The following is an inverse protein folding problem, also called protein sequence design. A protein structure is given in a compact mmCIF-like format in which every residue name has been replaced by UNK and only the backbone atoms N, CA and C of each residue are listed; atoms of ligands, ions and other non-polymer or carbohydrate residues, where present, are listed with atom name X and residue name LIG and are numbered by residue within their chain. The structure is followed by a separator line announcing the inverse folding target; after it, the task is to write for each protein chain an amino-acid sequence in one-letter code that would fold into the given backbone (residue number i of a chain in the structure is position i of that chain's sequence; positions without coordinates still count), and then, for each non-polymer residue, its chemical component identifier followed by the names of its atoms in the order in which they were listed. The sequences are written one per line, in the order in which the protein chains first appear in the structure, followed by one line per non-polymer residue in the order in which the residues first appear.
data_IF_820831214892
#
_entry.id   IF_820831214892
#
_cell.length_a   1.000
_cell.length_b   1.000
_cell.length_c   1.000
_cell.angle_alpha   90.00
_cell.angle_beta   90.00
_cell.angle_gamma   90.00
#
_symmetry.space_group_name_H-M   'P 1'
#
loop_
_entity.id
_entity.type
_entity.pdbx_description
1 polymer ?
#
# COMPACT_ATOMS: atom_id res chain seq x y z
N UNK A 1 2.95 -12.38 26.87
CA UNK A 1 2.04 -11.45 27.71
C UNK A 1 2.59 -10.11 27.57
N UNK A 2 1.77 -9.37 27.28
CA UNK A 2 2.05 -7.88 27.49
C UNK A 2 1.46 -7.05 28.56
N UNK A 3 2.28 -6.85 29.44
CA UNK A 3 2.19 -6.11 31.00
C UNK A 3 1.46 -5.08 30.96
N UNK A 4 2.22 -4.67 29.89
CA UNK A 4 1.37 -3.50 29.50
C UNK A 4 -0.42 -3.71 29.72
N UNK A 5 -0.91 -4.38 28.61
CA UNK A 5 -2.25 -4.59 28.94
C UNK A 5 -3.04 -5.03 30.15
N UNK A 6 -2.25 -5.82 31.07
CA UNK A 6 -2.49 -6.02 32.42
C UNK A 6 -2.32 -4.51 33.21
N UNK A 7 -1.55 -3.47 33.56
CA UNK A 7 -1.37 -2.66 33.48
C UNK A 7 -2.28 -1.59 33.36
N UNK A 8 -2.41 -1.95 32.44
CA UNK A 8 -3.66 -0.33 31.58
C UNK A 8 -5.58 -1.29 32.07
N UNK A 9 -5.67 -2.31 32.14
CA UNK A 9 -6.54 -2.85 32.53
C UNK A 9 -6.50 -2.66 34.07
N UNK A 10 -5.72 -2.58 34.83
CA UNK A 10 -5.65 -2.24 36.20
C UNK A 10 -6.25 -0.88 36.69
N UNK A 11 -5.15 0.22 35.87
CA UNK A 11 -5.95 1.32 35.80
C UNK A 11 -7.52 2.22 35.47
N UNK A 12 -8.08 1.39 34.87
CA UNK A 12 -9.47 1.60 34.29
C UNK A 12 -10.60 0.63 35.46
N UNK A 13 -9.59 0.07 36.28
CA UNK A 13 -10.59 -0.92 37.51
C UNK A 13 -10.85 -2.27 36.91
N UNK A 14 -10.28 -2.85 35.82
CA UNK A 14 -10.33 -4.17 35.25
C UNK A 14 -9.34 -4.98 35.60
N UNK A 15 -9.38 -5.21 36.87
CA UNK A 15 -8.33 -6.34 37.79
C UNK A 15 -8.73 -8.17 37.59
N UNK A 16 -9.99 -8.40 36.61
CA UNK A 16 -10.28 -9.45 36.80
C UNK A 16 -11.16 -9.90 35.45
N UNK A 17 -10.94 -10.91 34.39
CA UNK A 17 -11.42 -11.56 33.44
C UNK A 17 -12.93 -11.45 33.28
N UNK A 18 -13.85 -11.42 34.56
CA UNK A 18 -15.13 -11.85 34.82
C UNK A 18 -15.83 -10.26 34.92
N UNK A 19 -14.92 -8.91 34.81
CA UNK A 19 -15.36 -7.81 34.39
C UNK A 19 -15.30 -7.57 33.32
N UNK A 20 -14.49 -7.71 32.20
CA UNK A 20 -14.64 -7.87 31.20
C UNK A 20 -16.00 -8.08 30.34
N UNK A 21 -16.07 -9.25 30.75
CA UNK A 21 -17.51 -9.77 30.41
C UNK A 21 -19.01 -9.01 30.91
N UNK A 22 -18.62 -7.99 32.03
CA UNK A 22 -19.79 -7.56 32.45
C UNK A 22 -19.50 -6.16 31.29
N UNK A 23 -18.76 -5.14 30.69
CA UNK A 23 -18.41 -4.63 29.68
C UNK A 23 -18.59 -4.98 28.11
N UNK A 24 -19.46 -6.24 28.40
CA UNK A 24 -19.95 -6.68 27.32
C UNK A 24 -19.19 -8.05 26.36
N UNK A 25 -18.15 -7.94 26.54
CA UNK A 25 -17.24 -8.88 25.88
C UNK A 25 -17.98 -10.61 26.26
N UNK A 26 -17.84 -11.32 25.21
CA UNK A 26 -18.28 -12.74 25.23
C UNK A 26 -17.01 -13.26 26.06
N UNK A 27 -17.69 -14.80 26.43
CA UNK A 27 -16.49 -15.49 27.16
C UNK A 27 -14.93 -15.61 26.38
N UNK A 28 -15.69 -16.04 25.05
CA UNK A 28 -13.82 -16.19 24.28
C UNK A 28 -13.04 -15.04 23.73
N UNK A 29 -14.07 -14.07 24.17
CA UNK A 29 -13.23 -12.37 23.55
C UNK A 29 -12.51 -12.04 24.89
N UNK A 30 -13.24 -12.16 26.18
CA UNK A 30 -12.50 -11.89 27.06
C UNK A 30 -11.38 -12.98 27.69
N UNK A 31 -10.94 -13.88 27.05
CA UNK A 31 -10.20 -15.05 26.91
C UNK A 31 -9.19 -14.33 26.33
N UNK A 32 -9.36 -13.83 25.10
CA UNK A 32 -8.08 -13.30 23.94
C UNK A 32 -7.83 -12.10 24.51
N UNK A 33 -8.21 -11.32 25.29
CA UNK A 33 -8.44 -9.86 25.73
C UNK A 33 -7.06 -10.45 26.59
N UNK A 34 -7.61 -11.14 27.99
CA UNK A 34 -6.27 -11.52 28.87
C UNK A 34 -5.32 -12.45 28.61
N UNK A 35 -5.61 -13.02 27.59
CA UNK A 35 -4.29 -13.61 27.23
C UNK A 35 -3.41 -12.73 26.11
N UNK A 36 -3.67 -12.06 25.78
CA UNK A 36 -3.17 -10.85 24.90
C UNK A 36 -3.49 -11.09 23.03
N UNK A 37 -4.09 -12.44 22.61
CA UNK A 37 -4.26 -12.66 21.40
C UNK A 37 -5.12 -11.31 20.75
N UNK A 38 -5.33 -10.13 20.64
CA UNK A 38 -5.91 -9.37 19.99
C UNK A 38 -6.19 -9.75 18.60
N UNK A 39 -5.28 -9.89 18.25
CA UNK A 39 -5.04 -10.28 16.64
C UNK A 39 -6.05 -11.65 16.16
N UNK A 40 -6.84 -12.07 17.43
CA UNK A 40 -7.86 -13.22 16.79
C UNK A 40 -9.31 -12.40 17.22
N UNK A 41 -9.44 -11.04 17.24
CA UNK A 41 -10.77 -10.41 17.84
C UNK A 41 -11.17 -9.63 16.61
N UNK A 42 -12.37 -9.58 16.17
CA UNK A 42 -12.93 -8.19 15.23
C UNK A 42 -12.53 -7.32 15.04
N UNK A 43 -12.62 -6.25 14.35
CA UNK A 43 -12.56 -5.15 14.27
C UNK A 43 -13.50 -4.17 15.31
N UNK A 44 -14.54 -4.80 15.19
CA UNK A 44 -15.66 -4.30 16.15
C UNK A 44 -15.66 -4.74 17.28
N UNK A 45 -14.89 -5.77 18.03
CA UNK A 45 -14.39 -6.18 19.39
C UNK A 45 -12.89 -5.13 19.49
N UNK A 46 -12.61 -4.96 19.16
CA UNK A 46 -11.27 -4.04 19.06
C UNK A 46 -11.58 -2.59 19.29
N UNK A 47 -12.54 -1.65 18.59
CA UNK A 47 -13.49 -0.31 19.09
C UNK A 47 -13.62 -0.66 20.06
N UNK A 48 -14.76 -1.87 20.82
CA UNK A 48 -15.10 -1.45 21.60
C UNK A 48 -14.63 -1.88 22.92
N UNK A 49 -13.26 -2.58 22.58
CA UNK A 49 -12.04 -2.77 23.52
C UNK A 49 -11.24 -1.10 24.05
N UNK A 50 -11.26 -0.68 22.53
CA UNK A 50 -10.45 0.58 23.06
C UNK A 50 -11.02 1.39 23.64
N UNK A 51 -12.71 1.76 23.34
CA UNK A 51 -13.74 2.30 23.97
C UNK A 51 -13.35 2.36 25.80
N UNK A 52 -13.86 0.85 26.04
CA UNK A 52 -13.64 0.50 27.67
C UNK A 52 -12.77 1.21 27.65
N UNK A 53 -11.17 0.76 27.53
CA UNK A 53 -10.15 1.41 27.72
C UNK A 53 -9.67 2.58 28.06
N UNK A 54 -10.81 3.91 27.22
CA UNK A 54 -10.82 5.13 26.94
C UNK A 54 -9.54 5.70 26.31
N UNK A 55 -9.42 4.88 24.56
CA UNK A 55 -8.46 5.06 23.61
C UNK A 55 -9.50 4.87 22.72
N UNK A 56 -8.88 5.85 21.65
CA UNK A 56 -8.99 5.26 19.98
C UNK A 56 -8.52 3.95 20.05
N UNK A 57 -9.33 3.39 18.23
CA UNK A 57 -8.52 1.73 17.97
C UNK A 57 -7.19 1.94 17.81
N UNK A 58 -6.94 3.34 17.52
CA UNK A 58 -5.03 3.29 16.31
C UNK A 58 -4.38 3.44 17.70
N UNK A 59 -4.74 4.63 19.16
CA UNK A 59 -3.76 4.62 20.01
C UNK A 59 -3.99 2.62 21.29
N UNK A 60 -5.11 2.44 20.97
CA UNK A 60 -4.85 1.01 21.67
C UNK A 60 -3.87 0.66 21.04
N UNK A 61 -3.89 0.15 19.37
CA UNK A 61 -2.49 -0.52 18.05
C UNK A 61 -1.11 -0.24 18.72
N UNK A 62 -1.35 0.91 18.74
CA UNK A 62 0.15 2.02 19.00
C UNK A 62 0.88 1.61 20.32
N UNK A 63 0.06 1.61 21.21
CA UNK A 63 0.21 1.24 22.38
C UNK A 63 0.93 -0.06 22.90
N UNK A 64 0.11 -0.91 21.84
CA UNK A 64 0.52 -2.85 22.14
C UNK A 64 1.59 -2.75 21.37
N UNK A 65 1.87 -2.84 19.94
CA UNK A 65 2.83 -2.84 19.81
C UNK A 65 3.74 -1.72 19.27
N UNK A 66 3.63 -0.83 20.24
CA UNK A 66 5.13 0.29 19.77
C UNK A 66 4.23 1.21 18.71
N UNK A 67 4.37 2.43 18.60
CA UNK A 67 3.77 3.05 17.80
C UNK A 67 4.64 3.07 16.31
N UNK A 68 5.77 3.29 16.43
CA UNK A 68 6.55 3.18 15.02
C UNK A 68 6.61 1.38 14.41
N UNK A 69 6.26 0.93 15.49
CA UNK A 69 6.84 -1.06 14.42
C UNK A 69 5.31 -1.26 14.36
N UNK A 70 3.63 -0.75 15.28
CA UNK A 70 2.70 -1.16 14.55
C UNK A 70 2.37 -0.43 13.52
N UNK A 71 2.77 0.83 13.11
CA UNK A 71 2.37 1.63 11.98
C UNK A 71 3.29 0.73 10.81
N UNK A 72 4.64 0.25 10.80
CA UNK A 72 5.70 -0.08 9.86
C UNK A 72 5.23 -0.78 9.21
N UNK A 73 4.18 -2.17 10.17
CA UNK A 73 4.16 -3.44 9.88
C UNK A 73 2.79 -3.47 9.02
N UNK A 74 1.64 -2.39 9.19
CA UNK A 74 0.48 -2.29 8.87
C UNK A 74 0.99 -1.48 7.40
N UNK A 75 2.09 -0.92 7.02
CA UNK A 75 2.47 0.07 5.85
C UNK A 75 3.03 -0.97 4.85
N UNK A 76 3.95 -2.01 5.37
CA UNK A 76 4.23 -3.11 4.85
C UNK A 76 3.14 -3.80 4.61
N UNK A 77 2.63 -4.61 5.30
CA UNK A 77 1.60 -5.36 4.51
C UNK A 77 0.34 -5.07 3.81
N UNK A 78 -0.05 -3.43 3.94
CA UNK A 78 -0.69 -2.84 2.85
C UNK A 78 -0.11 -2.54 1.79
N UNK A 79 1.47 -2.29 1.67
CA UNK A 79 2.00 -2.08 0.33
C UNK A 79 2.29 -3.41 -0.37
N UNK A 80 2.14 -4.80 0.29
CA UNK A 80 2.03 -5.75 -0.34
C UNK A 80 0.93 -5.93 -1.08
N UNK A 81 -0.10 -5.84 -0.44
CA UNK A 81 -1.59 -5.69 -1.04
C UNK A 81 -1.81 -5.13 -2.51
N UNK A 82 -0.99 -3.85 -2.34
CA UNK A 82 -1.52 -2.59 -3.06
C UNK A 82 -0.40 -2.71 -4.58
N UNK A 83 0.85 -4.06 -4.13
CA UNK A 83 1.65 -3.88 -5.20
C UNK A 83 1.19 -3.94 -6.85
N UNK A 84 0.10 -5.13 -6.80
CA UNK A 84 -0.58 -5.00 -8.56
C UNK A 84 -1.47 -3.57 -9.19
N UNK A 85 -2.17 -3.22 -8.14
CA UNK A 85 -2.45 -1.74 -8.18
C UNK A 85 -1.80 -0.96 -8.66
N UNK A 86 -0.42 -0.61 -7.63
CA UNK A 86 0.93 0.36 -7.64
C UNK A 86 1.85 0.11 -8.96
N UNK A 87 1.66 -1.40 -9.50
CA UNK A 87 2.63 -1.64 -10.57
C UNK A 87 1.54 -1.30 -12.01
N UNK A 88 0.17 -1.80 -12.22
CA UNK A 88 -0.43 -1.59 -13.18
C UNK A 88 -1.31 -0.24 -13.54
N UNK A 89 -1.99 0.17 -12.51
CA UNK A 89 -1.95 1.71 -12.34
C UNK A 89 -1.64 2.66 -12.86
N UNK A 90 -0.48 2.94 -13.09
CA UNK A 90 0.39 4.11 -13.65
C UNK A 90 0.07 3.96 -15.07
N UNK A 91 0.26 2.67 -15.20
CA UNK A 91 0.18 2.36 -17.04
C UNK A 91 -1.10 2.62 -17.20
N UNK A 92 -2.24 2.35 -16.54
CA UNK A 92 -3.54 2.62 -17.39
C UNK A 92 -4.11 3.81 -17.25
N UNK A 93 -3.27 4.90 -16.37
CA UNK A 93 -3.48 6.40 -16.40
C UNK A 93 -2.79 6.77 -17.47
N UNK A 94 -1.68 6.43 -17.44
CA UNK A 94 -0.79 6.74 -18.68
C UNK A 94 -2.01 6.07 -20.47
N UNK A 95 -2.48 4.99 -20.28
CA UNK A 95 -3.08 4.84 -21.60
C UNK A 95 -4.55 5.55 -21.62
N UNK A 96 -4.73 5.68 -20.14
CA UNK A 96 -6.27 6.90 -20.33
C UNK A 96 -6.21 8.19 -20.85
N UNK A 97 -5.06 8.78 -20.43
CA UNK A 97 -4.26 10.57 -20.56
C UNK A 97 -4.08 10.37 -22.20
N UNK A 98 -2.89 9.17 -22.65
CA UNK A 98 -3.63 9.46 -24.26
C UNK A 98 -4.96 8.91 -25.41
N UNK A 99 -5.78 8.56 -24.77
CA UNK A 99 -7.07 8.63 -25.15
C UNK A 99 -8.30 9.79 -24.08
N UNK A 100 -8.32 10.87 -24.68
CA UNK A 100 -8.95 11.99 -23.81
C UNK A 100 -10.68 11.55 -23.71
N UNK A 101 -10.81 10.88 -24.58
CA UNK A 101 -12.47 10.64 -24.71
C UNK A 101 -12.49 9.73 -24.17
N UNK A 102 -12.03 8.46 -23.54
CA UNK A 102 -12.25 7.39 -22.46
C UNK A 102 -12.57 8.09 -21.36
N UNK A 103 -14.28 7.03 -21.07
CA UNK A 103 -14.75 7.41 -20.00
C UNK A 103 -13.96 6.90 -18.71
N UNK A 104 -13.15 6.56 -18.84
CA UNK A 104 -11.90 6.09 -17.38
C UNK A 104 -10.96 7.44 -17.06
N UNK A 105 -10.85 8.65 -18.27
CA UNK A 105 -10.34 9.59 -17.22
C UNK A 105 -11.28 10.42 -16.36
N UNK A 106 -12.60 10.14 -15.90
CA UNK A 106 -13.09 10.44 -14.95
C UNK A 106 -13.01 9.76 -13.78
N UNK A 107 -12.39 8.27 -13.88
CA UNK A 107 -11.75 7.82 -12.32
C UNK A 107 -10.64 8.15 -11.95
N UNK A 108 -9.67 8.91 -12.76
CA UNK A 108 -8.68 9.26 -12.77
C UNK A 108 -8.10 10.05 -10.98
N UNK A 109 -9.05 11.12 -11.10
CA UNK A 109 -9.08 11.69 -10.11
C UNK A 109 -9.54 11.17 -8.69
N UNK A 110 -10.41 10.45 -8.54
CA UNK A 110 -10.97 9.84 -7.76
C UNK A 110 -9.31 8.36 -6.98
N UNK A 111 -8.19 8.11 -7.08
CA UNK A 111 -7.62 7.78 -6.54
C UNK A 111 -6.35 8.30 -6.41
N UNK A 112 -6.42 9.57 -6.54
CA UNK A 112 -5.69 10.82 -5.49
C UNK A 112 -5.50 10.71 -4.11
N UNK A 113 -6.71 10.32 -3.26
CA UNK A 113 -6.57 10.02 -2.11
C UNK A 113 -5.36 8.74 -1.78
N UNK A 114 -5.53 7.84 -2.53
CA UNK A 114 -4.39 6.94 -2.21
C UNK A 114 -3.13 7.55 -2.85
N UNK A 115 -2.80 7.86 -3.23
CA UNK A 115 -1.29 8.22 -3.77
C UNK A 115 -0.60 9.54 -2.86
N UNK A 116 -1.60 10.19 -2.18
CA UNK A 116 -1.83 11.25 -0.81
C UNK A 116 -1.26 10.39 0.23
N UNK A 117 -1.76 9.20 0.39
CA UNK A 117 -1.40 7.93 1.47
C UNK A 117 0.04 7.51 1.19
N UNK A 118 0.03 7.41 0.02
CA UNK A 118 1.27 6.79 0.09
C UNK A 118 2.91 7.81 -0.24
N UNK A 119 3.07 9.26 -0.68
CA UNK A 119 3.06 10.24 -0.37
C UNK A 119 3.74 10.56 0.91
N UNK A 120 2.19 10.35 2.25
CA UNK A 120 2.87 10.29 3.57
C UNK A 120 3.54 9.50 4.33
N UNK A 121 3.50 8.09 3.38
CA UNK A 121 4.35 7.11 3.81
C UNK A 121 5.87 7.10 3.13
N UNK A 122 5.96 7.76 2.56
CA UNK A 122 7.60 7.87 1.76
C UNK A 122 7.59 6.91 0.47
N UNK A 123 6.65 6.79 0.04
CA UNK A 123 6.39 6.16 -1.22
C UNK A 123 7.10 6.59 -2.31
N UNK A 124 7.95 6.79 -3.33
CA UNK A 124 8.08 7.58 -4.32
C UNK A 124 8.39 6.48 -5.01
N UNK A 125 7.91 7.34 -6.92
CA UNK A 125 7.65 6.72 -7.85
C UNK A 125 9.10 6.62 -8.54
N UNK A 126 9.52 5.40 -9.59
CA UNK A 126 10.67 5.08 -10.16
C UNK A 126 10.07 5.59 -11.41
N UNK A 127 10.55 6.95 -11.60
CA UNK A 127 10.11 7.52 -13.23
C UNK A 127 8.67 7.09 -13.66
N UNK A 128 8.11 8.09 -14.51
CA UNK A 128 6.86 8.08 -15.22
C UNK A 128 6.74 7.04 -16.17
N UNK A 129 5.86 6.37 -16.60
CA UNK A 129 5.50 5.22 -17.12
C UNK A 129 5.71 6.06 -19.11
N UNK A 130 6.36 5.45 -19.94
CA UNK A 130 6.15 6.43 -21.06
C UNK A 130 7.86 7.55 -21.18
N UNK A 131 8.14 7.60 -19.90
CA UNK A 131 9.32 8.54 -19.93
C UNK A 131 10.80 7.50 -20.74
N UNK A 132 11.43 8.66 -21.23
CA UNK A 132 12.80 7.83 -21.79
C UNK A 132 13.80 8.21 -21.01
N UNK A 133 14.60 6.92 -20.03
CA UNK A 133 15.77 7.24 -19.15
C UNK A 133 16.64 6.62 -19.24
N UNK A 134 18.03 7.11 -18.58
CA UNK A 134 19.06 6.19 -18.98
C UNK A 134 19.09 4.97 -17.87
N UNK A 135 18.96 3.95 -18.22
CA UNK A 135 19.18 2.17 -17.71
C UNK A 135 19.94 2.23 -16.42
N UNK A 136 19.16 2.14 -15.31
CA UNK A 136 20.17 1.83 -13.96
C UNK A 136 19.60 0.44 -13.18
N UNK A 137 20.19 -0.69 -13.42
CA UNK A 137 19.84 -2.26 -12.86
C UNK A 137 19.46 -1.89 -11.05
N UNK A 138 19.73 -1.06 -10.44
CA UNK A 138 19.51 -0.50 -9.22
C UNK A 138 17.68 -0.72 -9.21
N UNK A 139 17.38 0.56 -10.35
CA UNK A 139 15.88 0.56 -9.91
C UNK A 139 15.14 0.14 -11.25
N UNK A 140 16.09 -0.57 -12.03
CA UNK A 140 15.28 -0.69 -13.62
C UNK A 140 15.35 -2.27 -13.74
N UNK A 141 14.27 -2.74 -14.20
CA UNK A 141 14.38 -4.17 -14.93
C UNK A 141 13.77 -4.78 -16.04
N UNK A 142 14.75 -5.25 -17.42
CA UNK A 142 14.07 -5.92 -18.68
C UNK A 142 13.75 -7.11 -18.74
N UNK A 143 12.50 -7.30 -19.22
CA UNK A 143 11.91 -8.26 -19.43
C UNK A 143 12.80 -9.25 -20.46
N UNK A 144 12.99 -8.71 -21.87
CA UNK A 144 13.81 -9.23 -23.00
C UNK A 144 15.03 -9.59 -23.25
N UNK A 145 16.13 -8.62 -22.22
CA UNK A 145 17.30 -8.86 -22.18
C UNK A 145 18.24 -8.35 -21.03
N UNK A 146 19.43 -8.86 -20.63
CA UNK A 146 20.10 -7.97 -19.67
C UNK A 146 20.72 -6.64 -20.65
N UNK A 147 20.40 -5.60 -20.24
CA UNK A 147 21.25 -4.40 -20.66
C UNK A 147 22.28 -3.63 -19.62
N UNK A 148 23.11 -2.91 -20.70
CA UNK A 148 23.88 -2.06 -19.58
C UNK A 148 23.68 -0.96 -19.26
N UNK A 149 24.04 -0.64 -18.24
CA UNK A 149 23.80 1.13 -17.55
C UNK A 149 23.85 1.57 -18.35
N UNK A 150 23.15 2.80 -18.15
CA UNK A 150 22.92 3.80 -19.16
C UNK A 150 22.73 3.91 -20.39
N UNK A 151 21.80 2.90 -20.76
CA UNK A 151 21.02 2.53 -21.86
C UNK A 151 20.09 3.45 -22.05
N UNK A 152 19.48 3.77 -23.37
CA UNK A 152 18.26 4.81 -23.16
C UNK A 152 17.14 3.58 -23.29
N UNK A 153 16.13 3.61 -22.42
CA UNK A 153 14.98 2.51 -21.93
C UNK A 153 14.10 3.30 -21.72
N UNK A 154 12.49 3.33 -21.84
CA UNK A 154 11.31 3.49 -21.64
C UNK A 154 10.76 2.49 -20.93
N UNK A 155 10.15 3.57 -19.91
CA UNK A 155 9.56 2.92 -18.39
C UNK A 155 8.12 2.35 -19.47
N UNK A 156 7.80 0.85 -18.65
CA UNK A 156 6.83 0.55 -18.98
C UNK A 156 5.75 0.50 -18.06
N UNK A 157 6.47 -0.23 -17.02
CA UNK A 157 5.39 -0.10 -15.73
C UNK A 157 6.30 0.52 -14.57
N UNK A 158 5.44 1.51 -13.71
CA UNK A 158 6.58 2.02 -12.33
C UNK A 158 7.07 1.09 -11.55
N UNK A 159 8.02 1.67 -10.89
CA UNK A 159 8.74 0.90 -10.29
C UNK A 159 8.81 2.23 -9.11
N UNK A 160 8.60 1.34 -7.84
CA UNK A 160 8.66 2.46 -6.23
C UNK A 160 9.97 2.27 -5.30
N UNK A 161 9.99 3.29 -4.81
CA UNK A 161 10.54 3.36 -3.11
C UNK A 161 9.73 3.61 -2.07
N UNK A 162 10.10 3.04 -0.90
CA UNK A 162 9.71 3.46 0.12
C UNK A 162 10.98 3.71 1.25
N UNK A 163 10.61 5.50 1.31
CA UNK A 163 11.99 5.46 1.82
C UNK A 163 13.03 5.28 1.10
N UNK A 164 13.92 4.62 1.56
CA UNK A 164 15.55 4.29 1.59
C UNK A 164 15.45 3.06 0.87
N UNK A 165 14.28 2.07 0.75
CA UNK A 165 14.30 0.99 0.59
C UNK A 165 13.70 0.49 -1.20
N UNK A 166 14.09 -0.51 -1.79
CA UNK A 166 13.55 -0.67 -2.80
C UNK A 166 12.33 -1.88 -3.24
N UNK A 167 10.72 -0.73 -2.80
CA UNK A 167 9.59 -1.75 -3.10
C UNK A 167 9.84 -2.53 -4.39
N UNK A 168 9.97 -2.26 -5.46
CA UNK A 168 9.95 -2.99 -6.65
C UNK A 168 10.89 -2.16 -8.12
N UNK A 169 11.10 -2.99 -8.97
CA UNK A 169 12.01 -2.33 -10.26
C UNK A 169 11.05 -1.94 -11.01
N UNK A 170 11.47 -0.09 -11.62
CA UNK A 170 10.53 -0.41 -12.91
C UNK A 170 11.20 -1.21 -14.07
N UNK A 171 9.35 -1.25 -14.53
CA UNK A 171 9.79 -2.72 -15.97
C UNK A 171 10.36 -1.49 -17.15
N UNK A 172 11.00 -1.43 -17.85
CA UNK A 172 11.02 -1.30 -19.10
C UNK A 172 11.92 -2.01 -20.12
N UNK A 173 11.65 -1.03 -21.52
CA UNK A 173 12.21 -2.23 -22.49
C UNK A 173 13.06 -0.55 -23.62
N UNK A 174 14.24 -1.20 -24.11
CA UNK A 174 14.84 -0.48 -25.31
C UNK A 174 14.75 0.37 -25.96
N UNK A 175 14.94 1.55 -25.88
CA UNK A 175 14.55 2.46 -27.00
C UNK A 175 15.26 2.38 -28.19
N UNK A 176 14.84 1.90 -29.83
CA UNK A 176 15.71 1.23 -30.58
C UNK A 176 16.54 2.28 -31.16
N UNK A 177 15.85 3.51 -31.53
CA UNK A 177 15.96 4.97 -31.70
C UNK A 177 15.40 6.30 -31.37
N UNK A 178 16.13 7.56 -31.41
CA UNK A 178 15.26 8.39 -30.55
C UNK A 178 13.86 9.06 -30.97
N UNK A 179 13.26 8.41 -32.77
CA UNK A 179 12.15 8.70 -33.32
C UNK A 179 11.04 8.10 -33.16
N UNK A 180 11.20 7.48 -32.40
CA UNK A 180 9.38 6.38 -32.80
C UNK A 180 9.44 7.65 -30.63
N UNK A 181 9.36 8.65 -30.80
CA UNK A 181 8.59 9.92 -30.31
C UNK A 181 7.48 9.68 -30.13
N UNK A 182 6.69 9.32 -30.44
CA UNK A 182 4.93 9.13 -30.57
C UNK A 182 4.40 7.52 -30.05
N UNK A 183 3.45 7.60 -29.30
CA UNK A 183 2.76 6.29 -29.15
C UNK A 183 2.32 5.47 -30.14
N UNK A 184 2.17 3.83 -30.24
CA UNK A 184 1.32 3.44 -31.56
C UNK A 184 -0.11 3.59 -31.39
N UNK A 185 -0.14 5.00 -32.00
CA UNK A 185 -1.60 5.00 -32.79
C UNK A 185 -2.28 3.81 -32.74
N UNK A 186 -3.28 3.34 -31.56
CA UNK A 186 -4.08 2.14 -31.77
C UNK A 186 -4.80 1.75 -33.39
N UNK A 187 -4.89 0.83 -34.22
CA UNK A 187 -5.24 0.85 -35.44
C UNK A 187 -6.52 0.63 -34.83
N UNK A 188 -7.51 1.49 -35.92
CA UNK A 188 -9.32 1.27 -35.30
C UNK A 188 -9.23 -0.19 -35.89
N UNK A 189 -9.87 -0.54 -34.68
CA UNK A 189 -10.35 -2.31 -35.09
C UNK A 189 -11.81 -1.76 -36.50
N UNK A 190 -11.37 -2.36 -37.22
CA UNK A 190 -11.90 -2.62 -38.55
C UNK A 190 -13.44 -3.50 -38.15
N UNK A 191 -14.99 -2.53 -38.49
CA UNK A 191 -15.72 -3.10 -38.86
C UNK A 191 -15.90 -4.10 -39.54
N UNK A 192 -16.44 -4.92 -39.09
CA UNK A 192 -17.61 -6.47 -39.59
C UNK A 192 -18.96 -6.20 -38.89
N UNK A 193 -20.02 -5.87 -39.60
CA UNK A 193 -20.83 -6.54 -40.29
C UNK A 193 -21.52 -6.88 -39.22
#
# INVERSE_FOLDING_TARGET
MSQRLQERLLRVGITRKSQLRRKGFTRQQANAIWLGDLHRLRLETLEHLAQVLGLTPLELLQWLYGESTAEAALQHQALQILEPFLRFWPTAAYAAHQNPTAPAQRILPLVKPVFQLLEQWGVRLIGEVGACVPFDPRQHQSDRAPLEAGTPVRITHAGYWWGDRLLFRAMVTPVDTPEQSAPPAHAPESRAQ
#
